data_IF_707078755983
#
_entry.id   IF_707078755983
#
_cell.length_a   1.000
_cell.length_b   1.000
_cell.length_c   1.000
_cell.angle_alpha   90.00
_cell.angle_beta   90.00
_cell.angle_gamma   90.00
#
_symmetry.space_group_name_H-M   'P 1'
#
loop_
_entity.id
_entity.type
_entity.pdbx_description
1 polymer ?
#
# COMPACT_ATOMS: atom_id res chain seq x y z
N UNK A 1 -3.13 -6.24 12.79
CA UNK A 1 -3.66 -5.82 11.65
C UNK A 1 -4.00 -6.44 10.48
N UNK A 2 -5.29 -6.92 10.02
CA UNK A 2 -5.85 -7.91 9.36
C UNK A 2 -6.72 -7.19 8.07
N UNK A 3 -6.23 -7.19 6.76
CA UNK A 3 -6.84 -6.62 5.72
C UNK A 3 -7.65 -8.19 5.35
N UNK A 4 -9.05 -8.20 5.23
CA UNK A 4 -9.84 -8.86 4.96
C UNK A 4 -9.86 -9.40 3.63
N UNK A 5 -10.36 -10.62 3.32
CA UNK A 5 -9.58 -11.03 1.44
C UNK A 5 -10.36 -11.10 0.77
N UNK A 6 -11.94 -10.38 1.31
CA UNK A 6 -12.50 -9.98 -0.06
C UNK A 6 -11.50 -8.50 0.07
N UNK A 7 -11.38 -7.74 0.61
CA UNK A 7 -10.79 -6.13 0.22
C UNK A 7 -9.18 -6.51 -0.76
N UNK A 8 -8.23 -7.51 -0.35
CA UNK A 8 -7.27 -7.62 -1.25
C UNK A 8 -8.05 -8.29 -2.54
N UNK A 9 -9.11 -9.18 -2.80
CA UNK A 9 -9.56 -9.09 -4.13
C UNK A 9 -10.16 -8.37 -4.49
N UNK A 10 -10.87 -7.41 -4.34
CA UNK A 10 -11.53 -6.49 -4.92
C UNK A 10 -10.32 -5.44 -5.45
N UNK A 11 -9.27 -4.92 -4.12
CA UNK A 11 -7.94 -4.27 -4.34
C UNK A 11 -7.40 -4.92 -6.16
N UNK A 12 -6.95 -6.33 -6.05
CA UNK A 12 -6.36 -6.98 -6.95
C UNK A 12 -7.23 -6.71 -8.25
N UNK A 13 -8.70 -6.57 -8.05
CA UNK A 13 -9.44 -6.69 -9.59
C UNK A 13 -9.44 -5.06 -9.67
N UNK A 14 -8.93 -3.79 -9.52
CA UNK A 14 -8.76 -2.52 -9.65
C UNK A 14 -9.27 -1.93 -8.94
N UNK A 15 -10.52 -2.02 -7.62
CA UNK A 15 -10.91 -1.18 -7.14
C UNK A 15 -10.26 -0.20 -6.22
N UNK A 16 -10.51 0.80 -6.65
CA UNK A 16 -9.87 2.13 -5.80
C UNK A 16 -10.49 2.10 -4.32
N UNK A 17 -11.96 1.75 -4.12
CA UNK A 17 -12.43 1.94 -2.50
C UNK A 17 -11.44 1.21 -1.75
N UNK A 18 -10.66 -0.39 -2.81
CA UNK A 18 -10.21 -1.44 -1.71
C UNK A 18 -8.87 -0.84 -1.44
N UNK A 19 -8.20 -0.07 -2.54
CA UNK A 19 -6.92 0.80 -2.62
C UNK A 19 -6.70 1.52 -0.99
N UNK A 20 -8.01 2.45 -1.37
CA UNK A 20 -7.78 3.68 -0.30
C UNK A 20 -7.87 2.95 0.90
N UNK A 21 -8.61 2.00 1.50
CA UNK A 21 -8.51 0.73 2.99
C UNK A 21 -7.58 0.65 3.03
N UNK A 22 -6.56 -0.18 2.12
CA UNK A 22 -5.22 0.01 2.25
C UNK A 22 -4.59 0.59 2.44
N UNK A 23 -4.57 1.52 1.57
CA UNK A 23 -3.20 2.80 1.89
C UNK A 23 -3.79 3.26 3.06
N UNK A 24 -4.81 3.78 3.82
CA UNK A 24 -5.34 4.35 5.13
C UNK A 24 -4.80 3.42 5.80
N UNK A 25 -4.68 2.46 6.22
CA UNK A 25 -4.22 1.09 7.10
C UNK A 25 -2.68 1.22 7.37
N UNK A 26 -2.34 1.49 5.84
CA UNK A 26 -0.12 1.39 5.93
C UNK A 26 0.08 1.85 6.26
N UNK A 27 -0.71 3.08 5.18
CA UNK A 27 0.48 4.27 4.84
C UNK A 27 1.08 4.60 5.95
N UNK A 28 0.35 4.81 7.61
CA UNK A 28 1.50 5.39 8.62
C UNK A 28 2.33 3.95 8.83
N UNK A 29 2.40 3.08 9.00
CA UNK A 29 3.07 1.60 9.29
C UNK A 29 4.36 1.80 8.27
N UNK A 30 4.20 1.50 6.39
CA UNK A 30 4.94 1.87 6.19
C UNK A 30 5.63 3.40 5.83
N UNK A 31 5.45 4.41 6.45
CA UNK A 31 5.74 5.31 6.35
C UNK A 31 6.74 5.51 7.94
N UNK A 32 6.44 4.99 8.53
CA UNK A 32 7.00 4.94 10.32
C UNK A 32 8.27 4.08 9.72
N UNK A 33 8.14 3.06 9.26
CA UNK A 33 9.59 2.10 8.92
C UNK A 33 10.41 2.69 8.29
N UNK A 34 10.22 3.74 7.59
CA UNK A 34 10.68 4.45 6.34
C UNK A 34 11.97 5.36 6.94
N UNK A 35 10.98 5.90 7.99
CA UNK A 35 11.28 7.04 8.83
C UNK A 35 12.60 6.76 9.21
N UNK A 36 12.42 5.64 9.79
CA UNK A 36 13.66 4.54 10.68
C UNK A 36 14.76 4.90 10.04
N UNK A 37 15.03 4.86 8.51
CA UNK A 37 16.10 5.18 7.82
C UNK A 37 16.05 5.74 7.11
N UNK A 38 15.63 7.20 6.97
CA UNK A 38 15.38 8.19 6.10
C UNK A 38 15.38 9.91 7.05
N UNK A 39 16.21 10.37 7.17
CA UNK A 39 15.52 11.76 8.44
C UNK A 39 14.94 12.53 7.56
N UNK A 40 15.14 12.72 6.05
CA UNK A 40 14.22 13.92 5.66
C UNK A 40 12.61 13.67 5.48
N UNK A 41 11.91 14.39 6.19
CA UNK A 41 10.68 14.55 6.07
C UNK A 41 9.90 13.90 4.55
N UNK A 42 10.41 14.97 3.71
CA UNK A 42 9.69 14.88 2.21
C UNK A 42 10.72 13.90 1.39
N UNK A 43 11.51 13.19 2.30
CA UNK A 43 11.82 12.09 1.15
C UNK A 43 11.13 11.02 1.56
N UNK A 44 10.98 10.95 2.74
CA UNK A 44 9.96 10.14 3.64
C UNK A 44 8.59 9.77 3.09
N UNK A 45 7.72 10.83 2.95
CA UNK A 45 6.86 10.98 2.01
C UNK A 45 6.91 10.64 0.90
N UNK A 46 7.71 10.88 -0.17
CA UNK A 46 8.49 10.57 -1.33
C UNK A 46 8.22 9.25 -1.84
N UNK A 47 9.00 8.06 -0.84
CA UNK A 47 9.45 7.24 -0.91
C UNK A 47 7.95 6.06 -0.15
N UNK A 48 7.78 6.78 0.58
CA UNK A 48 6.37 6.02 0.67
C UNK A 48 5.39 6.30 -0.04
N UNK A 49 4.72 7.00 -0.41
CA UNK A 49 4.15 7.35 -2.00
C UNK A 49 4.28 6.55 -3.37
N UNK A 50 5.45 6.51 -3.28
CA UNK A 50 6.10 5.38 -4.40
C UNK A 50 5.63 3.97 -4.13
N UNK A 51 6.13 3.14 -2.76
CA UNK A 51 5.79 2.16 -2.76
C UNK A 51 4.22 1.83 -3.14
N UNK A 52 3.30 2.64 -2.79
CA UNK A 52 1.73 2.41 -2.73
C UNK A 52 1.78 2.61 -4.20
N UNK A 53 2.34 3.10 -4.97
CA UNK A 53 2.22 3.48 -6.67
C UNK A 53 2.65 2.20 -7.47
N UNK A 54 3.60 1.42 -7.08
CA UNK A 54 4.22 0.36 -7.37
C UNK A 54 3.50 -0.77 -6.70
N UNK A 55 2.77 -1.08 -5.47
CA UNK A 55 1.59 -1.62 -5.18
C UNK A 55 0.44 -1.61 -5.92
N UNK A 56 0.28 -0.88 -6.43
CA UNK A 56 -1.17 -0.41 -7.50
C UNK A 56 -1.09 -0.94 -8.22
N UNK A 57 0.73 -0.50 -9.34
CA UNK A 57 0.98 -1.30 -10.36
C UNK A 57 1.01 -2.55 -10.62
N UNK A 58 1.12 -3.26 -9.49
CA UNK A 58 1.61 -4.70 -9.40
C UNK A 58 0.11 -5.49 -9.04
N UNK A 59 -1.18 -4.36 -8.94
CA UNK A 59 -1.98 -5.51 -7.86
C UNK A 59 -2.78 -6.80 -8.17
N UNK A 60 -2.39 -7.04 -9.94
CA UNK A 60 -3.34 -7.94 -10.57
C UNK A 60 -2.44 -9.02 -10.36
N UNK A 61 -1.15 -9.05 -9.52
CA UNK A 61 -0.36 -10.18 -9.19
C UNK A 61 -1.17 -11.05 -7.85
N UNK A 62 -2.23 -10.31 -7.41
CA UNK A 62 -2.57 -10.90 -6.15
C UNK A 62 -3.49 -11.74 -6.54
N UNK A 63 -4.27 -11.71 -7.70
CA UNK A 63 -5.26 -12.67 -8.10
C UNK A 63 -4.62 -14.09 -8.47
N UNK A 64 -2.96 -14.35 -9.16
CA UNK A 64 -2.70 -15.22 -8.98
C UNK A 64 -2.46 -16.33 -8.02
N UNK A 65 -1.79 -15.65 -6.71
CA UNK A 65 -1.79 -15.73 -5.38
C UNK A 65 -3.31 -17.05 -4.83
N UNK A 66 -4.29 -16.90 -5.20
CA UNK A 66 -5.07 -17.42 -4.91
C UNK A 66 -5.41 -18.80 -5.34
#
# INVERSE_FOLDING_TARGET
MIVEPEVVGEFASGSHEAFHKIFKLFYPKVYAFIRGFIKDLDDSEDLTQIVFIKLWNKRAIFHKVH
#
